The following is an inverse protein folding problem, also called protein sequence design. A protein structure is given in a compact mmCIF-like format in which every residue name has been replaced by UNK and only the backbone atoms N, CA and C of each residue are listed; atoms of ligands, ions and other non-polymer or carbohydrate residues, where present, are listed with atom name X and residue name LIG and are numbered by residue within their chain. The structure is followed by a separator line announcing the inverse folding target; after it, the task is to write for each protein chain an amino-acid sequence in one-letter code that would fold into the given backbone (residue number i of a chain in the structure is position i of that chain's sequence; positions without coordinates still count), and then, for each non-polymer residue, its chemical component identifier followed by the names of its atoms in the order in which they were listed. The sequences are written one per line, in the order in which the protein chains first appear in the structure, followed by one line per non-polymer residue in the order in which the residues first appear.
data_IF_239638939145
#
_entry.id   IF_239638939145
#
_cell.length_a   1.000
_cell.length_b   1.000
_cell.length_c   1.000
_cell.angle_alpha   90.00
_cell.angle_beta   90.00
_cell.angle_gamma   90.00
#
_symmetry.space_group_name_H-M   'P 1'
#
loop_
_entity.id
_entity.type
_entity.pdbx_description
1 polymer ?
#
# COMPACT_ATOMS: atom_id res chain seq x y z
N UNK A 1 -13.37 -8.83 3.07
CA UNK A 1 -12.77 -8.49 4.37
C UNK A 1 -12.72 -10.56 4.44
N UNK A 2 -11.61 -11.27 5.00
CA UNK A 2 -11.58 -12.65 5.56
C UNK A 2 -12.01 -13.68 4.49
N UNK A 3 -11.03 -13.02 3.07
CA UNK A 3 -11.27 -14.39 2.10
C UNK A 3 -9.81 -14.61 1.72
N UNK A 4 -9.83 -15.95 1.02
CA UNK A 4 -9.14 -17.23 0.91
C UNK A 4 -8.74 -17.29 -0.96
N UNK A 5 -7.85 -17.77 -1.24
CA UNK A 5 -7.51 -18.09 -2.48
C UNK A 5 -8.86 -16.89 -3.51
N UNK A 6 -8.29 -15.54 -3.55
CA UNK A 6 -8.82 -14.80 -4.43
C UNK A 6 -8.16 -14.11 -5.86
N UNK A 7 -8.98 -14.71 -7.02
CA UNK A 7 -8.03 -13.70 -8.23
C UNK A 7 -8.94 -12.51 -8.42
N UNK A 8 -8.73 -11.70 -8.78
CA UNK A 8 -8.81 -10.21 -9.43
C UNK A 8 -8.37 -10.05 -10.64
N UNK A 9 -8.63 -10.43 -11.85
CA UNK A 9 -7.72 -10.42 -12.99
C UNK A 9 -8.44 -9.44 -14.28
N UNK A 10 -7.76 -8.57 -14.57
CA UNK A 10 -7.84 -7.79 -16.18
C UNK A 10 -9.42 -6.79 -15.81
N UNK A 11 -9.49 -6.84 -14.45
CA UNK A 11 -10.75 -4.95 -14.51
C UNK A 11 -10.09 -3.49 -14.86
N UNK A 12 -11.08 -3.42 -14.57
CA UNK A 12 -10.84 -1.72 -14.76
C UNK A 12 -12.10 -1.02 -14.12
N UNK A 13 -10.91 -0.16 -12.67
CA UNK A 13 -11.67 0.82 -11.83
C UNK A 13 -11.56 2.22 -12.35
N UNK A 14 -12.66 3.15 -12.73
CA UNK A 14 -12.97 4.49 -12.95
C UNK A 14 -13.38 5.04 -12.12
N UNK A 15 -12.26 5.59 -10.77
CA UNK A 15 -13.45 6.55 -9.73
C UNK A 15 -13.29 7.87 -10.09
N UNK A 16 -13.89 8.56 -9.78
CA UNK A 16 -13.44 9.89 -9.92
C UNK A 16 -12.22 10.32 -8.87
N UNK A 17 -11.27 11.67 -9.11
CA UNK A 17 -10.19 12.15 -8.89
C UNK A 17 -10.04 12.89 -7.58
N UNK A 18 -11.84 13.48 -7.68
CA UNK A 18 -11.85 14.51 -6.23
C UNK A 18 -12.76 14.31 -5.38
N UNK A 19 -13.06 12.23 -5.06
CA UNK A 19 -13.88 11.68 -3.89
C UNK A 19 -13.26 11.01 -3.62
N UNK A 20 -13.24 11.37 -2.17
CA UNK A 20 -12.43 10.86 -0.87
C UNK A 20 -13.33 9.08 -0.59
N UNK A 21 -12.17 8.94 -0.21
CA UNK A 21 -12.57 7.31 0.11
C UNK A 21 -13.27 6.40 -0.91
N UNK A 22 -12.53 6.83 -2.01
CA UNK A 22 -12.88 5.97 -3.00
C UNK A 22 -11.79 5.15 -3.87
N UNK A 23 -11.34 4.44 -2.90
CA UNK A 23 -10.51 2.51 -3.29
C UNK A 23 -10.22 2.13 -4.30
N UNK A 24 -9.70 1.51 -5.16
CA UNK A 24 -9.84 0.73 -6.09
C UNK A 24 -10.07 -0.98 -5.34
N UNK A 25 -8.96 -1.53 -4.65
CA UNK A 25 -9.12 -3.04 -4.37
C UNK A 25 -8.60 -2.94 -3.33
N UNK A 26 -9.38 -3.46 -1.78
CA UNK A 26 -9.26 -3.12 -0.41
C UNK A 26 -8.90 -4.58 0.15
N UNK A 27 -8.10 -5.62 -0.15
CA UNK A 27 -7.82 -7.25 0.79
C UNK A 27 -7.57 -6.85 1.89
N UNK A 28 -8.25 -6.73 3.05
CA UNK A 28 -8.82 -6.64 4.41
C UNK A 28 -8.72 -8.35 5.29
N UNK A 29 -8.07 -8.62 5.54
CA UNK A 29 -7.57 -10.17 6.42
C UNK A 29 -7.89 -11.25 5.23
N UNK A 30 -7.06 -10.70 4.12
CA UNK A 30 -7.29 -11.66 3.32
C UNK A 30 -6.23 -12.32 3.17
N UNK A 31 -6.39 -13.84 2.30
CA UNK A 31 -5.20 -14.75 1.85
C UNK A 31 -4.92 -15.00 0.97
N UNK A 32 -3.78 -15.44 0.18
CA UNK A 32 -3.49 -16.58 -1.16
C UNK A 32 -4.33 -15.38 -2.39
N UNK A 33 -3.86 -13.65 -2.22
CA UNK A 33 -4.56 -13.31 -3.16
C UNK A 33 -3.81 -12.47 -4.08
N UNK A 34 -4.09 -13.33 -5.73
CA UNK A 34 -3.89 -12.61 -7.06
C UNK A 34 -4.44 -11.24 -7.64
N UNK A 35 -3.80 -10.11 -7.60
CA UNK A 35 -4.47 -8.89 -8.58
C UNK A 35 -3.65 -8.82 -9.86
N UNK A 36 -3.99 -9.15 -10.59
CA UNK A 36 -3.52 -9.32 -12.11
C UNK A 36 -3.95 -8.49 -12.89
N UNK A 37 -2.99 -7.43 -13.70
CA UNK A 37 -3.42 -6.60 -15.05
C UNK A 37 -4.42 -6.03 -14.98
N UNK A 38 -4.83 -5.47 -13.90
CA UNK A 38 -5.62 -4.63 -13.44
C UNK A 38 -5.53 -3.16 -14.06
N UNK A 39 -6.22 -2.23 -14.50
CA UNK A 39 -6.34 -0.87 -14.68
C UNK A 39 -6.89 0.05 -13.90
N UNK A 40 -6.30 0.92 -12.90
CA UNK A 40 -6.94 1.59 -10.93
C UNK A 40 -6.91 2.56 -11.96
N UNK A 41 -8.19 3.61 -11.40
CA UNK A 41 -7.67 5.13 -11.81
C UNK A 41 -9.24 5.79 -10.39
N UNK A 42 -8.77 6.11 -9.32
CA UNK A 42 -9.67 6.86 -8.16
C UNK A 42 -8.57 7.85 -7.39
N UNK A 43 -9.49 8.62 -6.42
CA UNK A 43 -9.00 9.35 -5.79
C UNK A 43 -8.26 8.82 -4.45
N UNK A 44 -8.53 7.60 -3.88
CA UNK A 44 -8.10 7.48 -2.98
C UNK A 44 -7.03 6.33 -3.16
N UNK A 45 -6.44 5.00 -2.29
CA UNK A 45 -5.99 3.92 -2.54
C UNK A 45 -5.92 3.32 -3.96
N UNK A 46 -5.29 3.09 -4.76
CA UNK A 46 -5.60 1.71 -6.45
C UNK A 46 -5.89 0.58 -5.45
N UNK A 47 -5.02 0.26 -4.78
CA UNK A 47 -4.57 -1.46 -4.16
C UNK A 47 -4.50 -1.17 -2.99
N UNK A 48 -4.95 -1.28 -1.51
CA UNK A 48 -4.80 -1.18 -0.10
C UNK A 48 -5.30 -2.19 0.59
N UNK A 49 -3.70 -2.89 1.42
CA UNK A 49 -3.80 -4.05 1.64
C UNK A 49 -4.34 -3.70 3.35
N UNK A 50 -5.32 -4.20 3.73
CA UNK A 50 -5.68 -3.70 5.24
C UNK A 50 -5.45 -4.91 6.10
N UNK A 51 -5.53 -4.55 7.49
CA UNK A 51 -6.15 -6.21 8.84
C UNK A 51 -6.77 -4.89 9.77
N UNK A 52 -8.21 -4.31 9.17
CA UNK A 52 -8.89 -3.36 9.71
C UNK A 52 -9.51 -4.05 11.14
N UNK A 53 -9.46 -3.29 12.22
CA UNK A 53 -9.88 -3.56 13.49
C UNK A 53 -11.28 -4.56 13.83
N UNK A 54 -12.33 -3.90 12.94
CA UNK A 54 -13.61 -4.44 12.51
C UNK A 54 -13.51 -5.93 12.69
N UNK A 55 -12.37 -6.70 11.69
CA UNK A 55 -12.23 -7.67 10.86
C UNK A 55 -11.24 -8.82 11.38
N UNK A 56 -10.87 -7.77 12.92
CA UNK A 56 -9.38 -8.38 13.18
C UNK A 56 -9.10 -10.17 13.44
N UNK A 57 -10.58 -10.88 13.60
CA UNK A 57 -10.84 -12.74 13.97
C UNK A 57 -10.13 -13.18 12.53
N UNK A 58 -10.10 -12.70 11.32
CA UNK A 58 -10.02 -13.40 10.33
C UNK A 58 -8.44 -13.33 9.98
N UNK A 59 -7.82 -12.73 10.77
CA UNK A 59 -5.83 -13.07 11.00
C UNK A 59 -5.34 -12.15 10.20
N UNK A 60 -3.81 -12.65 9.73
CA UNK A 60 -2.99 -11.31 8.71
C UNK A 60 -4.23 -11.44 7.43
N UNK A 61 -2.91 -10.34 6.84
CA UNK A 61 -3.64 -9.96 5.18
C UNK A 61 -1.74 -10.58 4.53
N UNK A 62 -2.24 -11.79 3.98
CA UNK A 62 -0.96 -12.76 3.50
C UNK A 62 -1.24 -13.25 2.27
N UNK A 63 0.44 -13.79 1.71
CA UNK A 63 0.44 -14.29 0.54
C UNK A 63 -0.21 -13.36 -1.00
N UNK A 64 -0.12 -11.86 -0.59
CA UNK A 64 -0.36 -11.71 -1.63
C UNK A 64 0.38 -11.30 -3.15
N UNK A 65 -0.43 -11.12 -4.64
CA UNK A 65 0.65 -11.04 -5.70
C UNK A 65 -0.06 -9.72 -6.44
N UNK A 66 0.69 -8.88 -6.48
CA UNK A 66 0.07 -7.58 -7.91
C UNK A 66 0.97 -7.76 -8.35
N UNK A 67 0.53 -8.41 -10.10
CA UNK A 67 1.21 -8.40 -11.00
C UNK A 67 0.86 -7.33 -12.14
N UNK A 68 1.11 -6.97 -13.05
CA UNK A 68 1.38 -6.15 -14.26
C UNK A 68 0.12 -5.12 -14.12
N UNK A 69 -0.23 -4.00 -13.40
CA UNK A 69 -1.43 -3.07 -13.11
C UNK A 69 -0.74 -1.83 -13.63
N UNK A 70 -1.52 -0.80 -13.81
CA UNK A 70 -1.56 0.15 -14.15
C UNK A 70 -2.20 1.19 -13.17
N UNK A 71 -1.95 2.09 -12.73
CA UNK A 71 -2.02 2.57 -11.32
C UNK A 71 -2.16 3.93 -11.24
N UNK A 72 -3.24 4.74 -10.94
CA UNK A 72 -3.24 6.07 -10.66
C UNK A 72 -4.39 6.52 -10.02
N UNK A 73 -3.57 7.09 -8.69
CA UNK A 73 -4.43 7.31 -7.53
C UNK A 73 -3.84 9.32 -6.96
N UNK A 74 -4.79 9.87 -6.80
CA UNK A 74 -4.52 10.79 -6.02
C UNK A 74 -4.25 11.18 -4.66
N UNK A 75 -4.18 10.11 -3.88
CA UNK A 75 -3.54 9.25 -2.69
C UNK A 75 -2.04 8.00 -2.77
N UNK A 76 -2.69 6.68 -2.66
CA UNK A 76 -1.00 6.05 -2.99
C UNK A 76 -1.93 5.03 -3.93
N UNK A 77 -1.54 4.39 -5.05
CA UNK A 77 -1.00 3.53 -6.07
C UNK A 77 -1.32 2.38 -5.27
N UNK A 78 0.06 1.95 -4.52
CA UNK A 78 -0.29 0.50 -3.67
C UNK A 78 0.22 1.00 -2.36
N UNK A 79 -0.82 0.42 -1.31
CA UNK A 79 -0.64 1.02 0.09
C UNK A 79 -0.41 -0.66 0.67
N UNK A 80 -0.23 -0.55 2.10
CA UNK A 80 -0.54 -1.13 2.98
C UNK A 80 -0.10 -0.67 4.13
N UNK A 81 -1.80 -0.79 4.99
CA UNK A 81 -2.16 -0.03 5.77
C UNK A 81 -2.87 1.00 5.38
N UNK A 82 -3.07 2.34 6.22
CA UNK A 82 -2.99 2.53 7.82
C UNK A 82 -3.76 2.10 8.66
N UNK A 83 -4.89 1.41 8.02
CA UNK A 83 -5.34 -0.10 8.88
C UNK A 83 -4.60 -1.36 9.02
N UNK A 84 -4.20 -1.71 9.97
CA UNK A 84 -2.73 -2.30 10.21
C UNK A 84 -2.76 -3.15 11.64
N UNK A 85 -3.90 -3.80 12.22
CA UNK A 85 -4.15 -4.30 13.67
C UNK A 85 -3.43 -5.78 13.62
N UNK A 86 -3.58 -6.62 12.21
CA UNK A 86 -3.25 -7.71 12.43
C UNK A 86 -1.67 -7.51 11.69
N UNK A 87 -0.94 -8.57 11.04
CA UNK A 87 0.36 -8.66 10.62
C UNK A 87 -0.07 -8.78 8.80
N UNK A 88 1.11 -7.96 8.30
CA UNK A 88 1.08 -8.57 6.25
C UNK A 88 2.39 -9.20 6.54
N UNK A 89 2.24 -10.18 5.50
CA UNK A 89 3.31 -10.95 5.13
C UNK A 89 3.28 -11.55 3.92
N UNK A 90 4.45 -11.61 3.27
CA UNK A 90 4.92 -12.38 1.87
C UNK A 90 3.83 -11.79 0.67
N UNK A 91 4.07 -10.39 0.62
CA UNK A 91 3.62 -9.50 -0.43
C UNK A 91 4.74 -9.48 -1.54
N UNK A 92 4.31 -9.56 -3.11
CA UNK A 92 4.92 -9.22 -4.01
C UNK A 92 3.93 -8.64 -4.99
N UNK A 93 5.09 -7.12 -5.24
CA UNK A 93 4.32 -6.69 -5.98
C UNK A 93 5.55 -6.62 -7.30
N UNK A 94 4.79 -6.50 -9.16
CA UNK A 94 5.63 -7.02 -9.93
C UNK A 94 5.03 -6.24 -11.06
N UNK A 95 6.22 -5.67 -12.16
CA UNK A 95 5.55 -5.46 -13.21
C UNK A 95 4.26 -4.28 -13.44
N UNK A 96 4.03 -3.54 -12.93
CA UNK A 96 3.21 -1.97 -12.40
C UNK A 96 3.90 -1.20 -12.90
N UNK A 97 3.34 0.31 -13.16
CA UNK A 97 3.31 1.33 -14.11
C UNK A 97 2.26 2.03 -13.26
N UNK A 98 2.78 3.03 -12.23
CA UNK A 98 2.13 4.01 -11.65
C UNK A 98 2.17 5.18 -12.17
N UNK A 99 1.61 6.08 -12.35
CA UNK A 99 1.27 7.32 -13.40
C UNK A 99 0.61 8.28 -12.69
N UNK A 100 1.21 9.21 -12.60
CA UNK A 100 0.55 10.81 -12.31
C UNK A 100 -0.09 10.42 -10.70
N UNK A 101 0.49 9.56 -9.80
CA UNK A 101 0.08 9.41 -8.56
C UNK A 101 0.63 10.53 -7.23
N UNK A 102 -0.18 10.78 -6.19
CA UNK A 102 0.25 11.27 -4.73
C UNK A 102 1.18 10.73 -4.57
N UNK A 103 0.80 9.25 -4.07
CA UNK A 103 1.94 8.28 -3.80
C UNK A 103 2.02 6.88 -4.62
N UNK A 104 3.20 6.60 -4.73
CA UNK A 104 3.39 5.31 -5.43
C UNK A 104 3.45 4.38 -4.67
N UNK A 105 4.54 3.71 -3.99
CA UNK A 105 4.50 2.63 -3.14
C UNK A 105 4.63 3.23 -1.17
N UNK A 106 3.59 2.48 -0.52
CA UNK A 106 3.18 3.07 0.48
C UNK A 106 2.82 1.76 1.54
N UNK A 107 3.46 1.99 2.62
CA UNK A 107 3.91 1.07 3.70
C UNK A 107 3.46 2.13 4.55
N UNK A 108 2.14 2.35 5.43
CA UNK A 108 2.08 3.28 6.73
C UNK A 108 1.33 2.68 7.61
N UNK A 109 1.96 2.11 8.60
CA UNK A 109 1.93 1.19 9.87
C UNK A 109 1.60 2.05 11.44
N UNK A 110 0.52 1.79 11.55
CA UNK A 110 -0.29 2.38 13.05
C UNK A 110 -1.12 1.89 14.12
N UNK A 111 -1.16 0.78 13.77
CA UNK A 111 -2.28 0.40 15.00
C UNK A 111 -1.61 -1.37 15.54
N UNK A 112 -0.99 -1.60 15.29
CA UNK A 112 0.04 -2.75 15.89
C UNK A 112 0.56 -4.04 15.30
N UNK A 113 -0.08 -4.18 13.67
CA UNK A 113 0.31 -5.12 12.65
C UNK A 113 1.60 -5.03 12.30
N UNK A 114 2.41 -6.17 12.59
CA UNK A 114 3.74 -6.34 11.55
C UNK A 114 3.97 -6.17 10.07
N UNK A 115 5.00 -5.65 9.40
CA UNK A 115 4.89 -5.56 8.08
C UNK A 115 6.54 -6.96 7.77
N UNK A 116 5.81 -7.91 6.80
CA UNK A 116 7.85 -8.57 6.67
C UNK A 116 7.52 -9.04 5.20
N UNK A 117 8.51 -9.26 5.17
CA UNK A 117 8.70 -9.87 3.68
C UNK A 117 7.86 -9.26 2.35
N UNK A 118 8.51 -8.08 2.01
CA UNK A 118 7.34 -7.57 0.95
C UNK A 118 8.44 -6.75 -0.10
N UNK A 119 8.41 -7.74 -1.32
CA UNK A 119 9.61 -7.75 -2.48
C UNK A 119 8.60 -6.61 -3.62
N UNK A 120 9.16 -5.62 -3.97
CA UNK A 120 8.80 -4.82 -5.11
C UNK A 120 9.67 -4.76 -6.33
N UNK A 121 9.32 -5.28 -7.40
CA UNK A 121 10.17 -5.46 -8.67
C UNK A 121 9.76 -4.85 -10.18
N UNK A 122 10.85 -4.54 -10.89
CA UNK A 122 10.21 -4.21 -12.35
C UNK A 122 9.22 -2.81 -12.33
N UNK A 123 9.33 -1.60 -11.31
CA UNK A 123 8.33 -0.93 -11.32
C UNK A 123 8.41 0.74 -11.93
N UNK A 124 7.73 1.61 -12.68
CA UNK A 124 8.04 2.35 -12.84
C UNK A 124 6.91 3.42 -12.01
N UNK A 125 7.35 4.69 -11.54
CA UNK A 125 6.61 4.93 -10.89
C UNK A 125 6.92 7.11 -11.26
N UNK A 126 5.77 7.66 -11.46
CA UNK A 126 5.85 9.02 -11.74
C UNK A 126 4.49 9.34 -10.72
N UNK A 127 5.27 10.41 -9.85
CA UNK A 127 4.23 10.80 -8.87
C UNK A 127 4.46 12.78 -8.62
N UNK A 128 3.22 12.88 -8.55
CA UNK A 128 3.33 14.67 -8.50
C UNK A 128 2.26 14.84 -7.51
N UNK A 129 2.22 16.05 -6.77
CA UNK A 129 1.28 16.41 -6.26
C UNK A 129 0.01 17.14 -6.45
N UNK A 130 -0.65 16.65 -6.24
CA UNK A 130 -2.75 17.11 -6.42
C UNK A 130 -2.88 18.38 -6.11
N UNK A 131 -2.84 18.47 -4.06
CA UNK A 131 -3.46 19.56 -3.48
C UNK A 131 -2.61 19.47 -2.53
N UNK A 132 -2.31 20.82 -1.64
CA UNK A 132 -1.43 20.87 -0.06
C UNK A 132 -2.52 20.21 0.36
N UNK A 133 -3.61 20.13 0.66
CA UNK A 133 -4.67 19.70 1.85
C UNK A 133 -4.91 17.88 1.29
N UNK A 134 -4.60 17.71 0.51
CA UNK A 134 -4.85 15.97 -0.13
C UNK A 134 -3.49 15.47 0.83
N UNK A 135 -3.73 14.15 0.75
CA UNK A 135 -2.83 12.83 1.85
C UNK A 135 -1.53 12.61 0.87
N UNK A 136 -1.02 12.76 1.53
CA UNK A 136 0.67 12.93 1.12
C UNK A 136 1.35 13.74 0.22
N UNK A 137 2.67 13.98 -0.18
CA UNK A 137 3.24 15.08 -1.04
C UNK A 137 4.05 14.75 -1.86
N UNK A 138 3.84 13.97 -2.82
CA UNK A 138 4.76 13.31 -3.80
C UNK A 138 5.55 12.38 -3.78
N UNK A 139 5.78 11.74 -2.55
CA UNK A 139 6.66 10.85 -2.36
C UNK A 139 6.48 9.58 -3.47
N UNK A 140 7.31 9.24 -4.30
CA UNK A 140 7.51 7.72 -4.88
C UNK A 140 7.36 6.58 -4.15
N UNK A 141 7.85 6.56 -2.99
CA UNK A 141 7.98 5.27 -1.87
C UNK A 141 7.75 6.17 -0.55
N UNK A 142 6.92 5.45 0.35
CA UNK A 142 6.74 5.75 1.67
C UNK A 142 7.01 4.86 2.67
N UNK A 143 7.64 5.02 3.52
CA UNK A 143 7.35 3.91 4.50
C UNK A 143 7.73 4.85 5.99
N UNK A 144 6.36 4.15 6.97
CA UNK A 144 6.09 5.31 7.97
C UNK A 144 5.60 4.07 8.91
N UNK A 145 6.25 4.27 10.39
CA UNK A 145 6.01 3.28 11.35
C UNK A 145 5.99 3.79 12.31
N UNK A 146 4.50 4.30 12.79
CA UNK A 146 4.53 5.28 14.13
C UNK A 146 2.93 4.80 15.27
N UNK A 147 3.16 5.31 16.28
CA UNK A 147 1.48 4.88 16.79
C UNK A 147 0.52 5.69 16.48
N UNK A 148 -0.20 5.17 16.29
CA UNK A 148 -1.69 6.23 15.78
C UNK A 148 -1.78 7.18 16.96
N UNK A 149 -2.00 6.50 18.60
CA UNK A 149 -1.67 7.52 19.68
C UNK A 149 -1.51 6.58 20.64
N UNK A 150 -1.51 7.14 22.14
CA UNK A 150 -0.40 6.95 22.78
C UNK A 150 -0.98 5.71 23.39
N UNK A 151 -1.92 4.99 23.62
CA UNK A 151 -2.48 3.73 23.61
C UNK A 151 -2.45 2.39 22.74
N UNK A 152 -1.80 3.26 21.75
CA UNK A 152 -1.14 2.09 20.21
C UNK A 152 -0.25 2.19 20.18
N UNK A 153 0.15 0.28 19.86
CA UNK A 153 2.08 0.47 19.37
C UNK A 153 2.32 0.09 18.35
N UNK A 154 2.66 0.51 17.14
CA UNK A 154 2.89 0.39 15.74
C UNK A 154 3.77 -1.24 16.08
N UNK A 155 3.29 -2.34 14.96
CA UNK A 155 4.42 -2.94 14.94
C UNK A 155 5.61 -2.87 14.15
N UNK A 156 6.15 -3.58 13.51
CA UNK A 156 7.62 -3.88 12.98
C UNK A 156 7.74 -3.60 11.22
N UNK A 157 8.42 -3.44 10.41
CA UNK A 157 8.54 -3.16 9.15
C UNK A 157 9.98 -3.70 8.96
N UNK A 158 9.77 -4.79 8.36
CA UNK A 158 10.95 -5.84 8.04
C UNK A 158 11.46 -6.57 6.90
N UNK A 159 12.42 -6.76 6.29
CA UNK A 159 13.00 -7.71 4.80
C UNK A 159 11.78 -6.62 4.15
N UNK A 160 11.97 -5.45 3.73
CA UNK A 160 11.51 -4.98 2.40
C UNK A 160 12.39 -4.57 1.25
N UNK A 161 12.12 -5.19 -0.07
CA UNK A 161 12.74 -5.09 -0.63
C UNK A 161 12.76 -4.36 -2.45
N UNK A 162 13.21 -3.86 -2.81
CA UNK A 162 13.34 -3.03 -4.30
C UNK A 162 14.08 -3.61 -4.68
N UNK A 163 13.72 -3.94 -6.16
CA UNK A 163 14.64 -4.34 -7.08
C UNK A 163 13.96 -3.66 -8.31
N UNK A 164 15.01 -3.39 -9.63
CA UNK A 164 14.71 -2.49 -10.77
C UNK A 164 13.14 -1.56 -11.05
N UNK A 165 13.60 -0.88 -10.00
CA UNK A 165 12.37 -0.03 -9.77
C UNK A 165 12.68 1.67 -10.20
N UNK A 166 12.40 2.43 -11.14
CA UNK A 166 12.07 3.78 -11.80
C UNK A 166 11.69 4.50 -11.28
N UNK A 167 11.80 5.52 -10.47
CA UNK A 167 10.98 6.35 -9.16
C UNK A 167 11.45 8.10 -10.28
N UNK A 168 9.78 9.13 -10.64
CA UNK A 168 10.57 10.32 -11.09
C UNK A 168 9.53 11.07 -9.91
N UNK A 169 9.80 11.93 -8.96
CA UNK A 169 8.88 12.33 -8.34
C UNK A 169 8.72 14.27 -7.92
N UNK A 170 8.05 14.70 -7.13
CA UNK A 170 8.00 15.60 -7.30
C UNK A 170 8.65 16.00 -5.91
N UNK A 171 8.67 14.75 -4.81
CA UNK A 171 9.40 14.78 -3.60
C UNK A 171 10.09 13.46 -3.23
N UNK A 172 10.72 13.36 -2.44
CA UNK A 172 12.02 12.61 -1.83
C UNK A 172 11.16 10.97 -1.73
N UNK A 173 12.18 9.94 -1.78
CA UNK A 173 11.44 8.84 -0.77
C UNK A 173 11.58 9.19 0.66
N UNK A 174 10.33 8.95 1.35
CA UNK A 174 10.09 9.17 2.53
C UNK A 174 10.74 7.51 3.22
N UNK A 175 11.25 7.44 4.65
CA UNK A 175 11.15 6.44 5.39
C UNK A 175 11.69 6.60 6.87
N UNK A 176 10.46 6.76 7.38
CA UNK A 176 10.61 7.06 9.35
C UNK A 176 10.07 6.14 10.24
N UNK A 177 11.10 5.80 10.68
CA UNK A 177 10.13 5.32 12.04
C UNK A 177 10.96 5.92 13.34
N UNK A 178 11.08 5.31 14.33
CA UNK A 178 11.51 5.75 15.73
C UNK A 178 12.11 4.57 16.62
N UNK A 179 12.77 4.92 18.18
CA UNK A 179 13.15 3.74 19.06
C UNK A 179 12.11 2.66 19.15
N UNK A 180 10.87 3.03 19.00
CA UNK A 180 9.41 1.99 19.47
C UNK A 180 9.01 1.68 18.27
N UNK A 181 9.83 1.90 17.27
CA UNK A 181 8.92 1.75 15.71
C UNK A 181 9.96 1.52 14.73
N UNK A 182 10.54 0.39 14.85
CA UNK A 182 12.26 -0.07 14.43
C UNK A 182 11.45 -0.65 12.39
N UNK A 183 12.09 -0.06 11.54
CA UNK A 183 12.21 -0.26 10.25
C UNK A 183 13.81 -0.63 10.23
N UNK A 184 13.14 -2.14 9.56
CA UNK A 184 14.79 -2.62 9.97
C UNK A 184 14.73 -4.06 8.46
N UNK A 185 15.90 -4.36 8.12
CA UNK A 185 15.88 -5.45 7.47
C UNK A 185 15.98 -7.05 7.64
#
# INVERSE_FOLDING_TARGET
AGCDDVLIDRIRILNDLDVANSDGIDPDHCSNVRILGCHITCADDCICLKTSRGNSEYGPTENVVIDGCTLISTSAAIKIGTEGVGDFRNILVSNCTISRSNRGLSIQIRDGGNVENVSYSNIMIETRRFCPDWWGTAEPITITSFNRDENTRSGKVKNIRFFNVTAKGENDVLIHGNEDNIIED
#
